data_IF_259668880855
#
_entry.id   IF_259668880855
#
_cell.length_a   1.000
_cell.length_b   1.000
_cell.length_c   1.000
_cell.angle_alpha   90.00
_cell.angle_beta   90.00
_cell.angle_gamma   90.00
#
_symmetry.space_group_name_H-M   'P 1'
#
loop_
_entity.id
_entity.type
_entity.pdbx_description
1 polymer ?
#
# COMPACT_ATOMS: atom_id res chain seq x y z
N UNK A 1 11.87 -24.61 -5.28
CA UNK A 1 10.66 -25.12 -4.91
C UNK A 1 9.82 -24.11 -5.72
N UNK A 2 8.57 -24.28 -6.08
CA UNK A 2 7.64 -23.62 -7.14
C UNK A 2 6.88 -22.89 -6.03
N UNK A 3 6.79 -21.44 -5.90
CA UNK A 3 6.39 -20.72 -5.46
C UNK A 3 4.54 -20.78 -5.24
N UNK A 4 3.86 -22.06 -6.11
CA UNK A 4 2.59 -21.88 -6.37
C UNK A 4 1.76 -22.48 -5.32
N UNK A 5 2.66 -23.16 -4.57
CA UNK A 5 2.00 -24.13 -3.34
C UNK A 5 1.88 -22.43 -1.50
N UNK A 6 1.78 -21.06 -2.27
CA UNK A 6 1.67 -20.31 -1.46
C UNK A 6 0.16 -20.16 -1.46
N UNK A 7 -0.27 -19.77 0.12
CA UNK A 7 -1.86 -19.89 0.47
C UNK A 7 -2.53 -18.78 -0.51
N UNK A 8 -3.99 -19.09 -0.97
CA UNK A 8 -4.74 -18.15 -1.17
C UNK A 8 -5.36 -17.81 -0.06
N UNK A 9 -5.92 -16.74 0.03
CA UNK A 9 -6.70 -15.40 0.67
C UNK A 9 -8.03 -15.64 0.12
N UNK A 10 -9.40 -15.89 0.67
CA UNK A 10 -10.23 -15.75 0.95
C UNK A 10 -11.30 -15.07 1.90
N UNK A 11 -11.92 -13.95 1.65
CA UNK A 11 -12.43 -12.99 2.64
C UNK A 11 -13.55 -12.84 2.52
N UNK A 12 -14.51 -12.46 3.77
CA UNK A 12 -15.75 -11.41 3.38
C UNK A 12 -15.48 -10.08 3.91
N UNK A 13 -15.55 -9.07 2.57
CA UNK A 13 -15.02 -7.35 3.42
C UNK A 13 -16.36 -7.16 3.56
N UNK A 14 -16.46 -6.58 5.16
CA UNK A 14 -17.65 -5.39 5.31
C UNK A 14 -17.04 -4.40 4.96
N UNK A 15 -18.24 -3.55 4.42
CA UNK A 15 -18.21 -2.61 3.61
C UNK A 15 -18.31 -1.52 4.21
N UNK A 16 -18.25 -1.27 5.60
CA UNK A 16 -18.12 -0.26 6.73
C UNK A 16 -16.63 -0.01 7.43
N UNK A 17 -16.02 -1.05 7.37
CA UNK A 17 -14.17 -1.29 7.68
C UNK A 17 -13.29 -1.35 6.64
N UNK A 18 -12.49 -0.36 6.58
CA UNK A 18 -11.34 0.00 5.41
C UNK A 18 -10.04 0.12 6.50
N UNK A 19 -9.05 -0.92 5.64
CA UNK A 19 -7.67 -0.80 5.65
C UNK A 19 -7.32 0.62 5.29
N UNK A 20 -5.96 1.71 5.82
CA UNK A 20 -5.53 2.99 5.43
C UNK A 20 -3.92 2.81 5.95
N UNK A 21 -3.53 3.81 5.42
CA UNK A 21 -1.60 3.46 5.69
C UNK A 21 -1.60 3.93 6.63
N UNK A 22 -0.14 3.10 7.34
CA UNK A 22 0.45 3.74 8.37
C UNK A 22 0.99 4.84 8.50
N UNK A 23 1.00 6.02 9.36
CA UNK A 23 1.97 7.30 8.87
C UNK A 23 3.19 7.05 8.61
N UNK A 24 4.00 6.13 9.37
CA UNK A 24 5.43 5.92 9.53
C UNK A 24 5.40 5.45 7.75
N UNK A 25 4.59 4.53 7.51
CA UNK A 25 4.32 4.00 6.00
C UNK A 25 4.80 5.00 5.07
N UNK A 26 3.54 6.22 5.15
CA UNK A 26 3.45 7.11 4.09
C UNK A 26 4.31 8.16 4.34
N UNK A 27 5.35 8.29 5.84
CA UNK A 27 6.45 9.04 5.82
C UNK A 27 7.43 8.50 5.11
N UNK A 28 8.07 7.33 5.04
CA UNK A 28 9.25 6.42 4.51
C UNK A 28 9.08 6.50 3.05
N UNK A 29 7.62 6.83 2.69
CA UNK A 29 7.83 6.28 1.18
C UNK A 29 8.44 7.38 0.24
N UNK A 30 9.39 6.71 -0.58
CA UNK A 30 9.80 8.06 -1.41
C UNK A 30 9.15 7.45 -2.81
N UNK A 31 7.91 8.32 -3.47
CA UNK A 31 7.67 8.05 -4.58
C UNK A 31 8.61 8.46 -5.96
N UNK A 32 9.49 9.43 -5.54
CA UNK A 32 10.56 9.66 -6.95
C UNK A 32 11.20 8.17 -7.18
N UNK A 33 11.39 7.11 -6.70
CA UNK A 33 12.00 6.02 -6.67
C UNK A 33 11.47 4.94 -7.64
N UNK A 34 11.91 4.85 -8.83
CA UNK A 34 11.30 3.65 -9.59
C UNK A 34 12.58 2.79 -9.97
N UNK A 35 11.98 2.27 -11.04
CA UNK A 35 12.87 1.20 -12.05
C UNK A 35 13.67 2.04 -13.28
N UNK A 36 14.70 1.55 -13.11
CA UNK A 36 15.45 2.33 -14.71
C UNK A 36 15.09 1.65 -15.88
N UNK A 37 14.52 2.78 -17.00
CA UNK A 37 14.21 1.78 -18.11
C UNK A 37 15.23 1.37 -19.07
N UNK A 38 14.72 -0.22 -19.53
CA UNK A 38 15.96 -0.99 -20.13
C UNK A 38 16.58 -1.99 -19.27
N UNK A 39 15.87 -2.28 -18.30
CA UNK A 39 16.03 -3.77 -17.40
C UNK A 39 14.84 -4.22 -18.04
N UNK A 40 15.68 -5.07 -19.23
CA UNK A 40 15.14 -6.62 -19.70
C UNK A 40 14.11 -6.55 -20.76
N UNK A 41 14.63 -6.02 -21.81
CA UNK A 41 13.80 -5.64 -23.29
C UNK A 41 12.44 -6.74 -23.24
N UNK A 42 12.65 -7.81 -22.81
CA UNK A 42 11.77 -8.97 -23.43
C UNK A 42 10.83 -9.07 -22.52
N UNK A 43 10.31 -8.73 -21.08
CA UNK A 43 9.47 -9.42 -20.01
C UNK A 43 8.78 -8.22 -20.16
N UNK A 44 7.55 -8.18 -20.01
CA UNK A 44 6.10 -7.13 -19.87
C UNK A 44 6.41 -7.03 -17.86
N UNK A 45 6.17 -5.88 -17.89
CA UNK A 45 6.84 -4.81 -16.71
C UNK A 45 5.13 -4.24 -15.87
N UNK A 46 4.99 -4.43 -14.94
CA UNK A 46 3.46 -4.00 -14.11
C UNK A 46 4.68 -2.80 -13.22
N UNK A 47 3.86 -1.72 -12.66
CA UNK A 47 4.53 -1.19 -11.88
C UNK A 47 3.54 -0.80 -10.88
N UNK A 48 3.82 -0.66 -9.63
CA UNK A 48 2.83 -0.58 -8.49
C UNK A 48 3.58 0.72 -7.58
N UNK A 49 4.03 1.39 -7.92
CA UNK A 49 4.89 2.60 -7.66
C UNK A 49 3.72 4.02 -6.96
N UNK A 50 2.26 3.18 -6.40
CA UNK A 50 1.42 4.03 -5.50
C UNK A 50 0.70 3.66 -4.21
N UNK A 51 -0.31 4.34 -3.63
CA UNK A 51 -1.03 4.02 -2.89
C UNK A 51 -2.12 2.48 -3.28
N UNK A 52 -1.85 1.79 -2.33
CA UNK A 52 -3.03 0.07 -3.13
C UNK A 52 -4.06 0.39 -2.55
N UNK A 53 -5.35 0.34 -3.70
CA UNK A 53 -6.38 0.72 -3.62
C UNK A 53 -6.73 1.88 -4.29
N UNK A 54 -7.88 2.78 -4.60
CA UNK A 54 -8.18 4.06 -4.78
C UNK A 54 -8.03 4.81 -4.06
N UNK A 55 -8.13 5.85 -4.84
CA UNK A 55 -7.36 7.50 -3.95
C UNK A 55 -9.11 8.28 -4.41
N UNK A 56 -9.00 9.53 -3.59
CA UNK A 56 -10.54 10.13 -4.28
C UNK A 56 -10.25 10.35 -5.25
N UNK A 57 -9.34 10.63 -6.20
CA UNK A 57 -9.47 10.72 -8.11
C UNK A 57 -9.94 9.59 -8.57
N UNK A 58 -9.86 8.35 -7.86
CA UNK A 58 -10.32 6.92 -8.70
C UNK A 58 -8.73 6.59 -9.01
N UNK A 59 -7.42 7.10 -8.43
CA UNK A 59 -6.36 6.45 -9.23
C UNK A 59 -6.05 5.55 -7.96
N UNK A 60 -4.81 5.31 -7.93
CA UNK A 60 -4.25 4.34 -7.33
C UNK A 60 -4.05 2.64 -7.86
N UNK A 61 -3.57 1.94 -7.27
CA UNK A 61 -3.14 0.78 -7.86
C UNK A 61 -4.36 -0.27 -7.23
N UNK A 62 -5.22 -1.20 -8.31
CA UNK A 62 -6.04 -2.01 -7.72
C UNK A 62 -6.10 -3.26 -8.57
N UNK A 63 -6.77 -3.91 -8.28
CA UNK A 63 -6.98 -5.53 -8.63
C UNK A 63 -7.28 -5.34 -9.94
N UNK A 64 -8.56 -4.68 -10.07
CA UNK A 64 -8.81 -4.42 -11.99
C UNK A 64 -7.88 -4.21 -12.61
N UNK A 65 -6.95 -2.76 -12.21
CA UNK A 65 -5.85 -2.58 -12.91
C UNK A 65 -4.87 -3.90 -13.24
N UNK A 66 -4.79 -4.40 -12.31
CA UNK A 66 -3.54 -5.37 -12.32
C UNK A 66 -4.20 -6.46 -13.15
N UNK A 67 -5.18 -6.57 -13.13
CA UNK A 67 -6.30 -8.24 -13.91
C UNK A 67 -6.12 -7.49 -15.31
N UNK A 68 -6.06 -6.47 -15.42
CA UNK A 68 -6.22 -6.02 -17.07
C UNK A 68 -4.87 -5.86 -17.41
N UNK A 69 -3.92 -5.20 -16.57
CA UNK A 69 -2.63 -5.31 -17.21
C UNK A 69 -2.08 -6.73 -17.40
N UNK A 70 -2.20 -7.78 -16.74
CA UNK A 70 -1.74 -9.15 -17.03
C UNK A 70 -2.76 -9.73 -18.00
N UNK A 71 -4.20 -9.22 -18.57
CA UNK A 71 -4.96 -9.59 -19.38
C UNK A 71 -3.83 -9.33 -20.69
N UNK A 72 -3.29 -8.37 -21.04
CA UNK A 72 -2.96 -7.59 -21.85
C UNK A 72 -1.59 -8.18 -21.85
N UNK A 73 -0.76 -8.54 -20.93
CA UNK A 73 0.45 -9.69 -21.59
C UNK A 73 0.53 -10.73 -21.90
N UNK A 74 -0.91 -11.48 -21.57
CA UNK A 74 -0.95 -12.52 -21.40
C UNK A 74 -0.22 -13.56 -20.65
N UNK A 75 0.54 -14.91 -21.78
CA UNK A 75 1.07 -16.05 -21.04
C UNK A 75 2.49 -15.68 -20.67
N UNK A 76 3.30 -14.44 -20.58
CA UNK A 76 4.41 -13.84 -20.83
C UNK A 76 4.98 -13.67 -19.11
N UNK A 77 6.09 -14.17 -19.42
CA UNK A 77 6.89 -13.51 -17.77
C UNK A 77 6.39 -11.84 -17.77
N UNK A 78 6.56 -11.71 -16.32
CA UNK A 78 6.20 -10.68 -15.78
C UNK A 78 6.71 -9.76 -14.69
N UNK A 79 7.45 -8.82 -15.09
CA UNK A 79 8.34 -8.24 -13.86
C UNK A 79 6.95 -6.90 -12.89
N UNK A 80 7.24 -7.34 -11.96
CA UNK A 80 6.45 -6.21 -10.97
C UNK A 80 7.19 -5.24 -10.44
N UNK A 81 7.23 -4.08 -10.42
CA UNK A 81 8.09 -3.50 -9.96
C UNK A 81 7.36 -2.26 -8.40
N UNK A 82 8.11 -2.52 -7.36
CA UNK A 82 7.19 -1.99 -6.25
C UNK A 82 8.37 -0.81 -5.30
N UNK A 83 7.49 0.37 -5.02
CA UNK A 83 7.65 0.83 -4.26
C UNK A 83 6.61 1.66 -3.61
N UNK A 84 5.37 1.12 -2.89
CA UNK A 84 4.49 1.46 -2.14
C UNK A 84 4.34 1.57 -0.49
N UNK A 85 3.73 2.33 -0.05
CA UNK A 85 3.42 2.50 1.40
C UNK A 85 2.47 1.44 1.74
N UNK A 86 1.91 0.33 1.05
CA UNK A 86 0.86 -0.37 1.15
C UNK A 86 -0.27 0.77 0.88
N UNK A 87 -1.99 0.15 1.52
CA UNK A 87 -3.25 1.41 1.09
C UNK A 87 -4.21 -0.12 1.77
N UNK A 88 -5.07 -0.28 1.26
CA UNK A 88 -6.30 -1.25 1.14
C UNK A 88 -6.04 -2.65 1.02
N UNK A 89 -5.81 -3.46 2.30
CA UNK A 89 -5.72 -4.48 2.65
C UNK A 89 -6.43 -5.81 1.23
N UNK A 90 -7.22 -5.34 1.73
CA UNK A 90 -7.99 -6.46 0.90
C UNK A 90 -7.66 -6.20 -0.75
N UNK A 91 -7.92 -4.94 -1.47
CA UNK A 91 -7.59 -4.78 -2.25
C UNK A 91 -5.61 -5.37 -3.02
N UNK A 92 -5.23 -5.38 -2.08
CA UNK A 92 -3.69 -5.83 -1.65
C UNK A 92 -3.63 -7.57 -2.00
N UNK A 93 -4.55 -8.28 -1.47
CA UNK A 93 -4.88 -9.76 -1.02
C UNK A 93 -4.90 -10.57 -2.41
N UNK A 94 -6.26 -8.98 -3.19
CA UNK A 94 -6.61 -9.41 -4.34
C UNK A 94 -5.88 -9.79 -5.54
N UNK A 95 -4.77 -8.73 -5.53
CA UNK A 95 -3.85 -8.35 -6.40
C UNK A 95 -2.57 -9.57 -5.72
N UNK A 96 -2.13 -9.66 -4.75
CA UNK A 96 -1.74 -11.17 -4.58
C UNK A 96 -2.26 -12.31 -5.50
N UNK A 97 -3.44 -12.85 -4.77
CA UNK A 97 -4.04 -13.65 -5.57
C UNK A 97 -4.56 -13.61 -6.84
N UNK A 98 -3.88 -12.73 -7.91
CA UNK A 98 -4.64 -12.39 -8.96
C UNK A 98 -2.72 -12.36 -9.82
N UNK A 99 -1.51 -12.37 -9.08
CA UNK A 99 -0.25 -12.36 -9.18
C UNK A 99 -0.12 -13.77 -8.95
N UNK A 100 -0.63 -14.93 -8.28
CA UNK A 100 -0.17 -15.98 -8.32
C UNK A 100 -0.95 -16.92 -8.72
N UNK A 101 -1.83 -16.73 -9.55
CA UNK A 101 -2.87 -17.48 -10.99
C UNK A 101 -2.22 -17.19 -12.28
N UNK A 102 -1.58 -16.03 -11.96
CA UNK A 102 -0.56 -15.73 -13.19
C UNK A 102 0.00 -17.19 -13.88
N UNK A 103 0.12 -17.15 -15.33
CA UNK A 103 0.41 -19.32 -16.03
C UNK A 103 1.46 -19.04 -15.89
N UNK A 104 2.60 -17.70 -16.17
CA UNK A 104 3.95 -17.69 -16.31
C UNK A 104 4.46 -16.97 -15.26
N UNK A 105 6.23 -17.07 -14.85
CA UNK A 105 7.11 -16.26 -13.83
C UNK A 105 6.42 -14.97 -13.91
N UNK A 106 6.20 -15.01 -12.18
CA UNK A 106 6.34 -13.41 -11.81
C UNK A 106 7.37 -12.98 -11.05
N UNK A 107 8.30 -12.23 -11.25
CA UNK A 107 9.71 -11.17 -10.77
C UNK A 107 9.44 -10.15 -9.89
N UNK A 108 9.27 -10.04 -8.76
CA UNK A 108 9.15 -8.72 -8.14
C UNK A 108 10.09 -8.00 -7.77
N UNK A 109 10.31 -6.56 -8.06
CA UNK A 109 11.18 -5.73 -7.77
C UNK A 109 11.01 -4.93 -6.72
N UNK A 110 11.65 -5.04 -5.48
CA UNK A 110 11.09 -4.29 -4.68
C UNK A 110 12.25 -2.64 -4.73
N UNK A 111 11.99 -1.53 -4.71
CA UNK A 111 13.04 -1.11 -5.28
C UNK A 111 13.04 0.35 -4.45
N UNK A 112 12.16 0.74 -3.85
CA UNK A 112 12.38 1.50 -2.45
C UNK A 112 11.85 0.63 -1.40
N UNK A 113 10.62 0.79 -1.54
CA UNK A 113 9.94 0.73 0.16
C UNK A 113 8.63 -0.45 -0.71
N UNK A 114 8.73 -1.43 0.15
CA UNK A 114 7.03 -2.33 -0.16
C UNK A 114 6.54 -2.58 1.32
N UNK A 115 5.67 -1.51 1.48
CA UNK A 115 4.62 -1.63 3.06
C UNK A 115 3.35 -1.81 2.79
N UNK A 116 3.14 -2.73 4.38
CA UNK A 116 2.01 -3.10 4.35
C UNK A 116 1.37 -4.04 3.83
N UNK A 117 -0.09 -3.41 2.58
CA UNK A 117 -0.15 -4.62 1.44
C UNK A 117 0.24 -4.42 0.63
N UNK A 118 1.49 -3.69 -0.02
CA UNK A 118 2.58 -3.45 -0.92
C UNK A 118 3.46 -5.18 -0.33
N UNK A 119 3.63 -4.97 1.03
CA UNK A 119 4.63 -6.65 1.13
C UNK A 119 3.83 -7.69 0.91
N UNK A 120 2.97 -7.63 0.96
CA UNK A 120 2.20 -8.77 0.99
C UNK A 120 1.72 -9.45 -0.53
N UNK A 121 1.73 -7.96 -1.38
CA UNK A 121 2.14 -8.07 -2.88
C UNK A 121 3.19 -8.66 -3.27
N UNK A 122 3.99 -8.41 -2.71
CA UNK A 122 5.45 -8.65 -3.06
C UNK A 122 5.99 -10.01 -2.76
N UNK A 123 5.35 -10.62 -1.75
CA UNK A 123 4.89 -12.05 -1.50
C UNK A 123 4.18 -13.24 -2.37
N UNK A 124 3.76 -12.43 -3.45
CA UNK A 124 3.64 -13.10 -4.80
C UNK A 124 4.63 -13.74 -5.72
N UNK A 125 5.81 -12.77 -5.60
CA UNK A 125 6.81 -13.50 -6.51
C UNK A 125 7.05 -15.18 -6.66
N UNK A 126 7.51 -15.63 -7.87
CA UNK A 126 8.01 -16.60 -8.26
C UNK A 126 9.31 -16.39 -7.38
N UNK A 127 10.06 -15.02 -8.09
CA UNK A 127 11.75 -14.34 -7.12
C UNK A 127 11.46 -13.16 -7.27
N UNK A 128 11.72 -12.99 -5.91
CA UNK A 128 11.86 -11.52 -5.00
C UNK A 128 12.67 -10.86 -5.16
N UNK A 129 13.45 -9.74 -5.52
CA UNK A 129 14.70 -8.63 -5.66
C UNK A 129 14.18 -7.61 -4.46
N UNK A 130 15.06 -7.13 -3.89
CA UNK A 130 15.33 -5.62 -3.33
C UNK A 130 16.35 -5.27 -3.54
N UNK A 131 16.01 -3.46 -3.38
CA UNK A 131 17.28 -2.70 -3.81
C UNK A 131 17.81 -2.99 -2.05
N UNK A 132 19.21 -2.58 -2.06
CA UNK A 132 20.33 -2.63 -1.18
C UNK A 132 19.75 -1.52 -0.01
N UNK A 133 18.87 -0.55 -0.47
CA UNK A 133 18.58 0.23 0.78
C UNK A 133 17.06 0.35 0.56
N UNK A 134 16.43 -0.55 0.06
CA UNK A 134 15.00 -1.23 -0.20
C UNK A 134 14.55 -1.44 1.38
N UNK A 135 13.50 -1.17 1.83
CA UNK A 135 12.70 -1.89 2.48
C UNK A 135 11.18 -2.91 2.21
N UNK A 136 10.86 -3.50 3.20
CA UNK A 136 9.74 -4.49 3.54
C UNK A 136 9.43 -3.76 4.59
N UNK A 137 8.03 -3.16 4.90
CA UNK A 137 7.40 -3.50 6.44
C UNK A 137 6.28 -4.09 6.39
N UNK A 138 6.00 -5.27 7.61
CA UNK A 138 4.85 -5.57 7.91
C UNK A 138 4.12 -5.72 9.05
N UNK A 139 2.91 -5.36 9.21
CA UNK A 139 2.01 -5.67 10.76
C UNK A 139 1.09 -6.03 10.31
N UNK A 140 -0.15 -5.93 11.80
CA UNK A 140 -1.36 -6.56 11.82
C UNK A 140 -2.33 -5.83 10.42
N UNK A 141 -3.03 -6.19 10.08
CA UNK A 141 -4.28 -4.90 9.22
C UNK A 141 -4.72 -4.10 10.26
N UNK A 142 -4.62 -2.82 9.57
CA UNK A 142 -5.05 -1.92 10.23
C UNK A 142 -6.47 -0.69 9.70
N UNK A 143 -7.20 -0.69 10.86
CA UNK A 143 -8.52 -0.26 10.12
C UNK A 143 -8.97 0.97 11.44
N UNK A 144 -9.39 1.83 10.30
CA UNK A 144 -10.41 2.82 11.72
C UNK A 144 -11.64 2.65 12.39
N UNK A 145 -12.15 2.67 13.64
CA UNK A 145 -13.31 1.98 14.29
C UNK A 145 -13.44 2.88 15.10
N UNK A 146 -14.58 2.76 14.95
CA UNK A 146 -15.41 4.10 16.42
C UNK A 146 -16.68 3.09 16.88
N UNK A 147 -17.03 3.22 18.10
CA UNK A 147 -17.90 2.59 18.44
C UNK A 147 -17.48 2.50 19.98
N UNK A 148 -18.75 1.49 20.68
CA UNK A 148 -18.38 1.77 22.19
C UNK A 148 -17.65 0.08 22.23
N UNK A 149 -17.66 -0.44 23.59
CA UNK A 149 -16.52 -1.63 23.90
C UNK A 149 -16.70 -2.75 22.94
N UNK A 150 -18.61 -2.99 23.01
CA UNK A 150 -18.08 -4.35 22.20
C UNK A 150 -18.17 -4.42 21.05
N UNK A 151 -18.43 -2.97 20.38
CA UNK A 151 -18.03 -3.00 18.75
C UNK A 151 -16.48 -2.83 18.74
N UNK A 152 -16.20 -2.08 19.64
CA UNK A 152 -13.91 -2.54 19.22
C UNK A 152 -14.09 -3.73 19.58
N UNK A 153 -14.39 -4.52 20.02
CA UNK A 153 -14.04 -5.95 20.36
C UNK A 153 -14.82 -6.98 18.89
N UNK A 154 -15.71 -6.98 18.55
CA UNK A 154 -16.55 -7.29 17.45
C UNK A 154 -15.49 -6.92 16.37
N UNK A 155 -15.00 -5.39 16.01
CA UNK A 155 -13.57 -5.01 14.86
C UNK A 155 -12.42 -5.50 15.30
N UNK A 156 -12.33 -5.88 16.43
CA UNK A 156 -10.68 -6.99 16.79
C UNK A 156 -11.16 -8.10 16.23
N UNK A 157 -12.02 -9.14 17.00
CA UNK A 157 -12.06 -10.06 16.20
C UNK A 157 -12.58 -10.95 15.05
N UNK A 158 -12.86 -9.59 14.14
CA UNK A 158 -12.69 -9.64 12.75
C UNK A 158 -11.60 -9.55 12.13
N UNK A 159 -10.79 -9.00 12.41
CA UNK A 159 -9.03 -8.47 12.05
C UNK A 159 -8.41 -10.14 11.99
N UNK A 160 -8.84 -10.92 13.53
CA UNK A 160 -7.89 -11.80 13.44
C UNK A 160 -7.80 -12.25 12.67
N UNK A 161 -8.46 -13.25 11.93
CA UNK A 161 -8.13 -13.97 10.45
C UNK A 161 -7.62 -13.85 9.57
N UNK A 162 -7.49 -11.87 9.17
CA UNK A 162 -6.87 -11.53 8.35
C UNK A 162 -5.29 -11.77 8.55
N UNK A 163 -4.56 -11.16 9.96
CA UNK A 163 -3.82 -11.28 10.23
C UNK A 163 -3.11 -12.71 10.69
N UNK A 164 -3.87 -13.69 10.38
CA UNK A 164 -3.42 -14.85 10.65
C UNK A 164 -3.24 -15.31 8.99
N UNK A 165 -3.95 -14.86 7.89
CA UNK A 165 -3.77 -15.04 6.47
C UNK A 165 -2.37 -14.14 6.06
N UNK A 166 -2.00 -13.02 6.93
CA UNK A 166 -0.68 -12.35 6.60
C UNK A 166 0.15 -13.48 7.27
N UNK A 167 0.38 -14.10 8.29
CA UNK A 167 1.19 -15.00 9.06
C UNK A 167 1.40 -15.92 8.11
N UNK A 168 0.76 -17.04 7.79
CA UNK A 168 0.55 -17.70 6.89
C UNK A 168 1.04 -17.53 5.22
N UNK A 169 1.11 -16.15 4.49
CA UNK A 169 1.87 -16.07 3.67
C UNK A 169 3.33 -15.62 3.82
N UNK A 170 3.56 -14.91 4.84
CA UNK A 170 4.63 -15.20 5.22
C UNK A 170 5.84 -15.62 5.81
N UNK A 171 5.35 -16.77 6.45
CA UNK A 171 5.64 -18.29 6.77
C UNK A 171 5.56 -19.21 5.77
N UNK A 172 4.98 -19.08 4.93
CA UNK A 172 5.49 -19.71 3.89
C UNK A 172 6.36 -19.54 2.54
N UNK A 173 6.64 -18.01 2.69
CA UNK A 173 7.20 -17.66 1.94
C UNK A 173 8.97 -17.71 2.32
N UNK A 174 8.95 -17.45 3.93
CA UNK A 174 10.41 -17.27 4.52
C UNK A 174 10.78 -18.48 5.07
N UNK A 175 10.18 -19.94 5.49
CA UNK A 175 9.90 -20.78 6.16
C UNK A 175 10.47 -20.00 7.83
N UNK A 176 10.17 -19.04 8.56
CA UNK A 176 10.14 -18.75 9.71
C UNK A 176 8.74 -19.58 10.15
N UNK A 177 8.75 -19.66 11.59
CA UNK A 177 7.82 -20.50 12.62
C UNK A 177 6.50 -19.42 12.28
N UNK A 178 5.25 -19.69 12.31
CA UNK A 178 4.14 -18.65 12.42
C UNK A 178 4.22 -17.94 13.65
N UNK A 179 4.75 -18.36 14.60
CA UNK A 179 4.82 -17.81 16.18
C UNK A 179 5.51 -16.60 15.94
N UNK A 180 6.50 -17.08 14.86
CA UNK A 180 7.37 -15.46 14.62
C UNK A 180 7.10 -14.45 14.08
N UNK A 181 6.47 -14.97 12.85
CA UNK A 181 5.84 -13.65 11.78
C UNK A 181 4.75 -13.29 12.51
N UNK A 182 3.44 -13.62 13.33
CA UNK A 182 2.92 -12.99 14.66
C UNK A 182 3.49 -12.10 15.00
N UNK A 183 4.60 -12.60 16.16
CA UNK A 183 5.44 -10.90 16.80
C UNK A 183 5.78 -9.85 15.71
N UNK A 184 6.57 -10.44 14.91
CA UNK A 184 6.81 -9.13 13.74
C UNK A 184 5.63 -8.02 13.50
N UNK A 185 4.58 -8.86 13.13
CA UNK A 185 3.39 -8.10 12.80
C UNK A 185 3.22 -7.43 13.99
N UNK A 186 2.83 -7.53 14.83
CA UNK A 186 2.41 -7.20 16.22
C UNK A 186 3.39 -6.03 16.93
N UNK A 187 4.38 -5.80 16.18
CA UNK A 187 5.14 -4.75 16.60
C UNK A 187 5.90 -4.03 15.03
N UNK A 188 4.66 -4.22 14.30
CA UNK A 188 5.04 -3.19 12.86
C UNK A 188 6.36 -3.06 12.51
N UNK A 189 6.94 -4.43 12.10
CA UNK A 189 8.65 -4.97 11.72
C UNK A 189 9.11 -3.86 10.47
N UNK A 190 9.82 -3.10 10.27
CA UNK A 190 10.51 -2.60 9.17
C UNK A 190 11.80 -3.71 9.17
N UNK A 191 11.72 -4.27 7.72
CA UNK A 191 13.30 -5.25 7.56
C UNK A 191 14.06 -4.61 6.10
N UNK A 192 14.92 -3.91 6.41
CA UNK A 192 16.09 -3.52 5.93
C UNK A 192 16.23 -4.56 4.62
N UNK A 193 16.78 -4.43 3.32
CA UNK A 193 17.03 -5.07 1.87
C UNK A 193 18.59 -6.43 2.35
N UNK A 194 18.91 -6.04 3.70
CA UNK A 194 19.81 -7.31 3.85
C UNK A 194 19.17 -8.39 4.86
N UNK A 195 18.69 -7.51 5.51
CA UNK A 195 17.47 -8.77 6.55
C UNK A 195 16.38 -9.28 5.86
N UNK A 196 16.01 -8.57 4.56
CA UNK A 196 14.57 -9.27 3.87
C UNK A 196 15.50 -10.67 3.28
N UNK A 197 16.56 -10.31 2.46
CA UNK A 197 17.32 -11.69 1.89
C UNK A 197 17.88 -12.44 3.23
N UNK A 198 18.36 -12.06 4.39
CA UNK A 198 18.84 -12.93 5.36
C UNK A 198 17.66 -14.37 5.60
N UNK A 199 16.34 -13.39 5.92
CA UNK A 199 15.23 -14.09 6.31
C UNK A 199 14.48 -14.91 5.33
N UNK A 200 14.45 -14.39 4.58
CA UNK A 200 14.02 -15.18 2.84
C UNK A 200 12.30 -14.36 2.55
N UNK A 201 12.23 -13.31 3.04
CA UNK A 201 10.96 -12.35 2.45
C UNK A 201 11.96 -11.50 0.95
N UNK A 202 13.24 -11.88 0.34
CA UNK A 202 13.46 -11.49 -0.61
C UNK A 202 14.49 -12.67 -1.23
N UNK A 203 14.78 -13.21 -2.26
CA UNK A 203 15.63 -13.97 -2.65
C UNK A 203 17.28 -13.53 -2.70
N UNK A 204 17.30 -12.29 -3.29
CA UNK A 204 18.78 -11.93 -3.70
C UNK A 204 18.46 -10.34 -3.83
N UNK A 205 19.25 -9.16 -4.65
CA UNK A 205 19.44 -7.99 -4.19
C UNK A 205 19.18 -7.65 -5.57
N UNK A 206 18.74 -6.69 -6.02
CA UNK A 206 18.69 -5.77 -7.26
C UNK A 206 20.10 -5.04 -7.70
N UNK A 207 20.65 -5.18 -8.60
CA UNK A 207 21.60 -4.49 -9.22
C UNK A 207 21.75 -3.52 -9.01
N UNK A 208 23.09 -2.22 -8.40
CA UNK A 208 22.91 -0.79 -7.67
C UNK A 208 22.32 -0.50 -8.93
N UNK A 209 22.49 -0.71 -10.16
CA UNK A 209 21.74 0.62 -10.69
C UNK A 209 20.37 0.34 -11.61
N UNK A 210 19.69 -0.66 -11.06
CA UNK A 210 18.32 -1.43 -11.61
C UNK A 210 17.18 -0.16 -10.71
N UNK A 211 17.78 1.31 -10.07
CA UNK A 211 16.99 2.39 -9.71
C UNK A 211 17.30 3.98 -9.63
N UNK A 212 16.42 4.42 -10.34
CA UNK A 212 16.63 5.83 -10.61
C UNK A 212 15.53 6.92 -9.83
N UNK A 213 15.51 7.77 -10.12
CA UNK A 213 15.33 8.61 -9.34
C UNK A 213 14.44 9.99 -10.01
N UNK A 214 12.87 9.75 -10.11
CA UNK A 214 12.56 11.01 -10.90
C UNK A 214 11.52 12.03 -10.35
N UNK A 215 12.58 13.47 -10.96
CA UNK A 215 11.60 14.75 -10.11
C UNK A 215 10.42 15.40 -10.13
N UNK A 216 10.06 14.98 -11.27
CA UNK A 216 8.17 15.05 -11.42
C UNK A 216 7.58 13.97 -10.59
N UNK A 217 7.71 12.83 -10.17
CA UNK A 217 6.84 12.03 -9.21
C UNK A 217 7.12 12.53 -8.07
N UNK A 218 8.52 13.05 -7.67
CA UNK A 218 8.72 13.30 -5.69
C UNK A 218 7.55 14.71 -5.90
N UNK A 219 7.26 15.86 -7.05
CA UNK A 219 6.53 16.69 -6.35
C UNK A 219 5.47 16.41 -6.19
N UNK A 220 4.85 15.24 -7.06
CA UNK A 220 3.66 14.61 -7.32
C UNK A 220 3.20 13.65 -6.10
N UNK A 221 3.85 13.06 -5.49
CA UNK A 221 4.13 11.89 -4.32
C UNK A 221 3.85 12.61 -3.28
N UNK A 222 4.38 14.01 -3.49
CA UNK A 222 4.88 15.33 -1.68
C UNK A 222 2.87 15.43 -1.83
N UNK A 223 2.53 16.01 -3.08
CA UNK A 223 1.44 16.30 -3.05
C UNK A 223 0.36 15.28 -2.56
N UNK A 224 0.22 14.17 -3.13
CA UNK A 224 -0.31 12.73 -2.66
C UNK A 224 -0.19 12.54 -0.73
N UNK A 225 1.27 12.72 -0.42
CA UNK A 225 1.01 12.41 1.00
C UNK A 225 0.79 13.23 1.73
N UNK A 226 0.44 14.70 1.37
CA UNK A 226 -0.57 15.46 2.18
C UNK A 226 -1.44 15.01 1.97
N UNK A 227 -2.63 14.83 1.25
CA UNK A 227 -3.90 14.33 0.85
C UNK A 227 -3.99 13.35 1.71
N UNK A 228 -2.87 12.10 2.01
CA UNK A 228 -3.20 11.13 2.47
C UNK A 228 -3.14 11.71 4.28
N UNK A 229 -2.45 12.21 4.44
CA UNK A 229 -2.82 12.72 5.85
C UNK A 229 -3.94 13.11 6.41
N UNK A 230 -4.14 14.62 5.38
CA UNK A 230 -4.89 15.16 5.44
C UNK A 230 -6.55 13.85 5.81
N UNK A 231 -6.54 13.04 5.04
CA UNK A 231 -7.35 12.23 5.26
C UNK A 231 -7.53 11.49 6.13
N UNK A 232 -6.48 10.69 6.59
CA UNK A 232 -6.31 10.05 7.75
C UNK A 232 -6.43 11.17 9.37
N UNK A 233 -6.24 12.61 9.28
CA UNK A 233 -6.76 13.16 10.24
C UNK A 233 -8.06 13.96 10.32
N UNK A 234 -8.61 13.93 9.31
CA UNK A 234 -10.31 13.39 9.13
C UNK A 234 -11.30 12.31 9.19
N UNK A 235 -10.45 11.21 8.73
CA UNK A 235 -10.99 9.98 9.14
C UNK A 235 -10.71 9.67 10.66
N UNK A 236 -10.14 9.79 11.52
CA UNK A 236 -9.66 9.97 13.00
C UNK A 236 -10.46 11.01 14.07
N UNK A 237 -11.06 11.68 13.31
CA UNK A 237 -12.05 12.74 13.99
C UNK A 237 -13.39 12.53 13.55
N UNK A 238 -13.42 11.32 12.90
CA UNK A 238 -15.23 10.57 12.78
C UNK A 238 -15.65 11.63 11.42
N UNK A 239 -14.68 12.50 10.58
CA UNK A 239 -15.66 13.07 9.39
C UNK A 239 -15.63 11.91 8.12
N UNK A 240 -17.01 11.71 7.68
CA UNK A 240 -17.95 10.79 7.24
C UNK A 240 -16.76 10.73 5.60
N UNK A 241 -16.71 9.48 4.99
CA UNK A 241 -15.81 9.45 3.35
C UNK A 241 -16.24 10.55 2.64
N UNK A 242 -17.48 10.31 2.17
CA UNK A 242 -18.35 11.27 1.16
C UNK A 242 -17.67 12.84 1.79
N UNK A 243 -18.08 13.47 3.07
CA UNK A 243 -17.35 14.65 3.96
C UNK A 243 -15.51 15.15 3.08
N UNK A 244 -15.12 13.38 3.86
CA UNK A 244 -13.48 13.92 3.56
C UNK A 244 -13.07 14.31 2.00
N UNK A 245 -14.08 13.30 1.34
CA UNK A 245 -13.46 13.34 0.14
C UNK A 245 -13.91 14.67 -1.15
N UNK A 246 -15.19 15.48 -0.70
CA UNK A 246 -15.41 17.34 -0.93
C UNK A 246 -14.61 17.51 -0.07
N UNK A 247 -13.96 17.41 1.20
CA UNK A 247 -12.65 18.82 1.79
C UNK A 247 -11.55 18.77 1.24
N UNK A 248 -11.15 17.22 0.74
CA UNK A 248 -9.69 17.53 0.26
C UNK A 248 -9.81 17.73 -1.63
N UNK A 249 -10.76 17.34 -1.97
CA UNK A 249 -10.89 18.48 -3.74
C UNK A 249 -11.46 19.57 -3.41
N UNK A 250 -12.02 19.90 -2.60
CA UNK A 250 -11.79 21.73 -2.63
C UNK A 250 -10.93 22.26 -2.27
N UNK A 251 -10.01 21.60 -1.83
CA UNK A 251 -8.62 22.11 -1.23
C UNK A 251 -7.73 22.02 -2.66
N UNK A 252 -7.78 20.65 -3.50
CA UNK A 252 -7.15 20.96 -4.73
C UNK A 252 -7.60 22.24 -5.60
N UNK A 253 -9.01 22.11 -5.54
CA UNK A 253 -9.42 23.32 -5.94
C UNK A 253 -8.99 24.83 -5.69
N UNK A 254 -9.32 24.69 -4.90
CA UNK A 254 -8.67 26.37 -4.45
C UNK A 254 -7.19 26.36 -4.39
N UNK A 255 -6.44 25.64 -4.81
CA UNK A 255 -4.85 25.99 -4.99
C UNK A 255 -4.53 26.29 -6.43
N UNK A 256 -5.31 25.95 -7.47
CA UNK A 256 -5.54 26.56 -8.74
C UNK A 256 -5.71 27.53 -9.06
N UNK A 257 -6.50 28.15 -8.07
CA UNK A 257 -7.32 29.70 -8.34
C UNK A 257 -6.34 30.81 -7.33
N UNK A 258 -5.39 30.31 -6.50
CA UNK A 258 -5.00 31.17 -5.67
C UNK A 258 -3.90 32.09 -6.29
N UNK A 259 -3.65 32.32 -7.90
CA UNK A 259 -3.24 32.86 -8.84
C UNK A 259 -4.06 34.14 -9.01
N UNK A 260 -5.43 34.47 -8.73
CA UNK A 260 -6.45 34.95 -9.42
C UNK A 260 -7.39 35.35 -7.51
N UNK A 261 -6.61 36.48 -6.95
CA UNK A 261 -7.73 37.00 -6.04
C UNK A 261 -8.88 36.52 -5.64
N UNK A 262 -9.35 36.54 -4.34
CA UNK A 262 -10.13 36.24 -3.41
C UNK A 262 -10.33 34.81 -2.99
N UNK A 263 -9.88 34.17 -2.10
CA UNK A 263 -10.00 33.16 -1.16
C UNK A 263 -11.49 32.74 -0.57
N UNK A 264 -12.36 31.36 -1.58
CA UNK A 264 -13.75 31.82 -1.54
C UNK A 264 -14.00 31.72 0.32
N UNK A 265 -14.49 32.46 1.27
CA UNK A 265 -14.92 32.75 2.46
C UNK A 265 -15.50 31.41 3.04
N UNK A 266 -16.04 30.81 1.92
CA UNK A 266 -16.67 29.40 2.59
C UNK A 266 -16.43 28.29 2.94
N UNK A 267 -14.92 28.15 2.08
CA UNK A 267 -13.88 27.00 2.61
C UNK A 267 -13.04 26.94 3.94
N UNK A 268 -12.76 28.76 4.15
CA UNK A 268 -11.89 28.98 5.66
C UNK A 268 -13.25 29.12 6.78
N UNK A 269 -14.72 29.27 6.23
CA UNK A 269 -15.87 29.10 7.52
C UNK A 269 -16.12 27.85 7.52
N UNK A 270 -15.86 26.63 6.75
CA UNK A 270 -16.29 25.38 7.17
C UNK A 270 -14.94 24.56 7.72
N UNK A 271 -14.00 25.30 7.23
CA UNK A 271 -12.64 24.76 8.54
C UNK A 271 -12.47 25.00 9.89
N UNK A 272 -13.09 26.24 9.66
CA UNK A 272 -13.17 27.21 10.75
C UNK A 272 -13.79 26.45 12.38
N UNK A 273 -15.12 26.30 11.40
CA UNK A 273 -15.98 25.34 12.21
C UNK A 273 -15.43 24.29 12.56
N UNK A 274 -15.05 23.45 11.61
CA UNK A 274 -14.70 22.47 12.06
C UNK A 274 -13.12 22.25 13.18
N UNK A 275 -12.43 23.18 13.32
CA UNK A 275 -11.14 23.65 14.06
C UNK A 275 -12.16 23.80 15.58
N UNK A 276 -13.05 24.71 15.52
CA UNK A 276 -13.97 24.49 16.56
C UNK A 276 -14.36 23.71 17.53
N UNK A 277 -15.31 22.63 16.40
CA UNK A 277 -16.13 21.70 17.25
C UNK A 277 -14.83 20.32 17.31
N UNK A 278 -13.54 20.62 16.76
CA UNK A 278 -12.64 19.89 17.27
C UNK A 278 -11.59 20.56 18.89
N UNK A 279 -12.23 21.69 19.12
CA UNK A 279 -11.48 21.98 20.75
C UNK A 279 -12.75 22.04 21.64
N UNK A 280 -13.96 20.96 21.03
CA UNK A 280 -14.77 21.01 22.14
C UNK A 280 -14.93 19.95 22.35
N UNK A 281 -14.29 18.91 22.18
CA UNK A 281 -14.02 17.64 22.58
C UNK A 281 -12.62 17.59 23.45
#
# INVERSE_FOLDING_TARGET
>A
MSNRDLPKASFNVRGDLRSVITPKALERWRPEVQAKDGAGEDAASISILDVIGQDWSGNGVTASRISAALRNIGKRDVVVNINSPGGDYFEGLAIYNTLRDHPAKVSVKILGVAASAASVIAMAGDEVQIARAGFLMIHNTWIVAMGDRNALREAADWLEPFDQVAVDIYAARTGLEPKAIAKMLDRETWIGGADAVAKHFADDFLPADAVSEDAKQAAAGQALKAEFRIDEILARAGVPRSERRNLVQAMKGGTRDAAATDTPSAVVDQVNDLLQRMKAI
#
